data_IF_700147949647
#
_entry.id   IF_700147949647
#
_cell.length_a   1.000
_cell.length_b   1.000
_cell.length_c   1.000
_cell.angle_alpha   90.00
_cell.angle_beta   90.00
_cell.angle_gamma   90.00
#
_symmetry.space_group_name_H-M   'P 1'
#
loop_
_entity.id
_entity.type
_entity.pdbx_description
1 polymer ?
#
# COMPACT_ATOMS: atom_id res chain seq x y z
N UNK A 1 8.88 9.67 -7.39
CA UNK A 1 8.14 9.91 -6.97
C UNK A 1 7.04 9.10 -7.08
N UNK A 2 6.67 8.15 -5.77
CA UNK A 2 5.60 7.47 -6.40
C UNK A 2 4.46 7.41 -5.39
N UNK A 3 3.59 8.50 -5.18
CA UNK A 3 2.50 8.82 -3.92
C UNK A 3 1.42 7.92 -4.04
N UNK A 4 1.19 7.03 -5.15
CA UNK A 4 -0.22 6.67 -5.41
C UNK A 4 -0.40 5.19 -4.41
N UNK A 5 0.82 4.56 -3.99
CA UNK A 5 0.59 3.39 -3.03
C UNK A 5 0.17 3.71 -1.08
N UNK A 6 1.12 5.19 -1.18
CA UNK A 6 0.50 5.66 0.51
C UNK A 6 -1.27 6.21 0.49
N UNK A 7 -1.25 6.77 -1.08
CA UNK A 7 -2.56 7.55 -0.71
C UNK A 7 -3.80 6.36 -1.52
N UNK A 8 -3.53 5.14 -2.04
CA UNK A 8 -4.99 4.24 -1.84
C UNK A 8 -4.74 3.36 -0.63
N UNK A 9 -3.75 3.04 0.12
CA UNK A 9 -3.56 2.76 1.33
C UNK A 9 -4.18 3.63 2.83
N UNK A 10 -3.87 4.84 2.19
CA UNK A 10 -4.93 5.78 3.04
C UNK A 10 -6.47 5.97 3.15
N UNK A 11 -6.71 5.63 1.48
CA UNK A 11 -8.12 5.85 1.73
C UNK A 11 -8.73 4.38 1.36
N UNK A 12 -8.30 3.38 1.67
CA UNK A 12 -8.76 1.86 2.40
C UNK A 12 -8.30 2.10 3.69
N UNK A 13 -8.02 3.07 4.50
CA UNK A 13 -8.33 3.09 6.08
C UNK A 13 -9.46 4.14 6.13
N UNK A 14 -9.81 5.07 5.75
CA UNK A 14 -10.40 6.40 5.25
C UNK A 14 -12.46 5.48 5.31
N UNK A 15 -12.19 4.76 4.28
CA UNK A 15 -13.10 3.67 4.08
C UNK A 15 -13.49 2.21 5.18
N UNK A 16 -12.70 2.08 6.33
CA UNK A 16 -12.85 1.34 6.79
C UNK A 16 -12.79 -0.18 6.57
N UNK A 17 -12.16 -0.69 5.56
CA UNK A 17 -11.63 -1.66 4.77
C UNK A 17 -11.03 -2.66 5.54
N UNK A 18 -9.77 -1.69 6.08
CA UNK A 18 -8.79 -2.18 6.83
C UNK A 18 -9.13 -2.21 8.16
N UNK A 19 -8.86 -3.59 8.97
CA UNK A 19 -9.35 -3.92 10.01
C UNK A 19 -8.28 -4.53 10.80
N UNK A 20 -8.09 -4.36 12.26
CA UNK A 20 -7.04 -4.65 13.38
C UNK A 20 -6.49 -5.75 13.09
N UNK A 21 -5.42 -6.15 12.73
CA UNK A 21 -4.91 -7.40 12.57
C UNK A 21 -4.88 -7.90 11.11
N UNK A 22 -5.62 -7.54 9.87
CA UNK A 22 -4.98 -7.41 8.44
C UNK A 22 -3.80 -7.19 8.28
N UNK A 23 -3.13 -7.89 7.03
CA UNK A 23 -1.76 -8.08 6.43
C UNK A 23 -2.41 -7.56 5.56
N UNK A 24 -1.90 -6.15 4.87
CA UNK A 24 -1.61 -5.31 4.04
C UNK A 24 -0.23 -5.33 2.95
N UNK A 25 -0.56 -6.44 2.15
CA UNK A 25 0.77 -6.07 1.14
C UNK A 25 0.51 -4.97 -0.24
N UNK A 26 1.15 -4.01 -0.04
CA UNK A 26 1.73 -3.03 -1.60
C UNK A 26 2.96 -3.54 -2.04
N UNK A 27 2.34 -3.14 -3.29
CA UNK A 27 3.45 -3.84 -4.66
C UNK A 27 4.00 -2.49 -5.36
N UNK A 28 4.56 -1.79 -5.98
CA UNK A 28 4.84 -0.92 -6.70
C UNK A 28 5.88 -1.43 -7.76
N UNK A 29 5.64 -0.92 -8.79
CA UNK A 29 6.58 -1.00 -10.43
C UNK A 29 6.55 0.21 -10.72
N UNK A 30 8.08 0.62 -10.62
CA UNK A 30 8.42 1.64 -11.75
C UNK A 30 9.05 1.51 -13.12
N UNK A 31 9.34 2.32 -13.36
CA UNK A 31 10.23 2.36 -15.07
C UNK A 31 11.21 2.37 -14.50
N UNK A 32 12.24 1.44 -15.56
CA UNK A 32 13.71 1.08 -15.22
C UNK A 32 14.08 -0.51 -14.37
N UNK A 33 13.09 -0.97 -14.18
CA UNK A 33 13.03 -2.43 -13.58
C UNK A 33 13.19 -2.02 -11.83
N UNK A 34 13.05 -1.09 -11.53
CA UNK A 34 12.76 -0.34 -10.22
C UNK A 34 10.93 -0.65 -9.70
N UNK A 35 11.31 -2.08 -8.91
CA UNK A 35 9.71 -2.73 -8.06
C UNK A 35 10.30 -2.75 -6.52
N UNK A 36 9.03 -2.09 -5.77
CA UNK A 36 9.25 -2.55 -4.49
C UNK A 36 8.11 -3.24 -3.83
N UNK A 37 8.40 -4.05 -2.79
CA UNK A 37 6.96 -4.50 -1.88
C UNK A 37 7.14 -4.45 -0.50
N UNK A 38 6.14 -4.14 0.32
CA UNK A 38 6.25 -3.77 1.26
C UNK A 38 4.89 -4.27 2.29
N UNK A 39 5.04 -5.26 3.21
CA UNK A 39 3.53 -5.25 3.91
C UNK A 39 3.55 -5.28 5.47
N UNK A 40 2.46 -4.57 5.79
CA UNK A 40 2.23 -3.49 6.64
C UNK A 40 1.29 -4.55 7.60
N UNK A 41 1.22 -4.60 8.96
CA UNK A 41 0.35 -5.01 9.73
C UNK A 41 -0.48 -4.10 10.17
N UNK A 42 -1.54 -4.09 10.08
CA UNK A 42 -2.89 -3.11 10.22
C UNK A 42 -3.33 -3.36 11.60
#
# INVERSE_FOLDING_TARGET
MSCTIPIALKESMDKGVLKPGDRVATVGFGVGYSWGACVIRW
#
